data_IF_834310564935
#
_entry.id   IF_834310564935
#
_cell.length_a   1.000
_cell.length_b   1.000
_cell.length_c   1.000
_cell.angle_alpha   90.00
_cell.angle_beta   90.00
_cell.angle_gamma   90.00
#
_symmetry.space_group_name_H-M   'P 1'
#
loop_
_entity.id
_entity.type
_entity.pdbx_description
1 polymer ?
#
# COMPACT_ATOMS: atom_id res chain seq x y z
N UNK A 1 26.28 3.69 -7.76
CA UNK A 1 25.20 3.81 -8.76
C UNK A 1 24.43 2.46 -8.78
N UNK A 2 25.25 2.35 -9.97
CA UNK A 2 24.95 0.64 -10.65
C UNK A 2 25.18 -0.49 -9.77
N UNK A 3 25.93 -0.93 -8.63
CA UNK A 3 25.72 -1.57 -8.02
C UNK A 3 24.38 -2.50 -7.11
N UNK A 4 23.79 -0.85 -6.57
CA UNK A 4 23.06 -0.89 -5.94
C UNK A 4 22.01 -1.02 -6.66
N UNK A 5 21.39 -0.19 -7.89
CA UNK A 5 20.39 -0.96 -8.56
C UNK A 5 20.53 -2.41 -9.04
N UNK A 6 21.51 -2.75 -9.42
CA UNK A 6 21.65 -3.95 -9.79
C UNK A 6 21.35 -5.05 -8.79
N UNK A 7 22.07 -4.67 -7.47
CA UNK A 7 21.47 -5.72 -6.25
C UNK A 7 19.70 -5.98 -6.02
N UNK A 8 19.46 -4.49 -5.79
CA UNK A 8 17.86 -4.01 -5.86
C UNK A 8 16.79 -5.01 -7.00
N UNK A 9 17.90 -4.88 -8.01
CA UNK A 9 16.88 -5.50 -9.43
C UNK A 9 16.88 -6.80 -9.15
N UNK A 10 18.02 -7.24 -8.34
CA UNK A 10 18.30 -9.14 -8.87
C UNK A 10 17.43 -9.25 -7.44
N UNK A 11 17.04 -8.92 -6.51
CA UNK A 11 16.04 -9.25 -5.21
C UNK A 11 14.82 -9.43 -6.13
N UNK A 12 14.42 -8.11 -6.56
CA UNK A 12 13.40 -7.92 -7.04
C UNK A 12 12.80 -9.47 -8.11
N UNK A 13 13.93 -9.42 -9.25
CA UNK A 13 13.69 -10.87 -9.96
C UNK A 13 13.67 -11.97 -9.08
N UNK A 14 14.43 -12.03 -8.39
CA UNK A 14 14.36 -13.90 -7.15
C UNK A 14 13.28 -13.33 -6.21
N UNK A 15 12.10 -12.35 -6.10
CA UNK A 15 10.82 -12.07 -5.52
C UNK A 15 10.05 -12.13 -5.84
N UNK A 16 9.98 -11.32 -7.25
CA UNK A 16 8.41 -11.29 -8.02
C UNK A 16 7.17 -12.29 -7.87
N UNK A 17 7.67 -13.63 -7.66
CA UNK A 17 6.47 -14.92 -7.14
C UNK A 17 6.38 -14.67 -6.12
N UNK A 18 6.90 -14.43 -5.23
CA UNK A 18 6.49 -14.08 -3.65
C UNK A 18 5.64 -12.89 -3.43
N UNK A 19 6.05 -11.52 -4.26
CA UNK A 19 4.95 -10.75 -4.08
C UNK A 19 4.11 -10.86 -4.60
N UNK A 20 3.52 -11.44 -5.97
CA UNK A 20 2.46 -11.97 -6.60
C UNK A 20 1.71 -12.93 -5.61
N UNK A 21 2.05 -13.56 -5.23
CA UNK A 21 1.80 -14.44 -4.20
C UNK A 21 0.89 -13.54 -2.94
N UNK A 22 1.84 -12.51 -2.46
CA UNK A 22 1.00 -11.94 -1.38
C UNK A 22 0.44 -10.86 -1.87
N UNK A 23 0.09 -10.56 -2.95
CA UNK A 23 -0.64 -9.79 -3.49
C UNK A 23 -2.23 -10.53 -3.68
N UNK A 24 -1.98 -12.00 -3.92
CA UNK A 24 -3.74 -12.52 -4.02
C UNK A 24 -4.06 -12.88 -2.41
N UNK A 25 -2.83 -12.87 -1.67
CA UNK A 25 -3.29 -13.51 -0.35
C UNK A 25 -3.92 -11.84 0.29
N UNK A 26 -3.01 -10.80 -0.04
CA UNK A 26 -3.76 -9.59 0.92
C UNK A 26 -5.09 -9.16 0.37
N UNK A 27 -5.02 -9.56 -1.31
CA UNK A 27 -6.43 -9.28 -1.35
C UNK A 27 -7.69 -10.03 -1.09
N UNK A 28 -7.10 -11.42 -0.82
CA UNK A 28 -8.27 -12.10 0.24
C UNK A 28 -8.85 -11.70 1.24
N UNK A 29 -7.39 -11.59 1.65
CA UNK A 29 -7.48 -11.54 3.44
C UNK A 29 -8.74 -9.95 3.29
N UNK A 30 -8.02 -8.72 2.70
CA UNK A 30 -8.96 -7.80 3.01
C UNK A 30 -10.50 -7.86 2.32
N UNK A 31 -10.29 -8.35 1.09
CA UNK A 31 -12.18 -8.58 0.80
C UNK A 31 -13.05 -9.21 1.58
N UNK A 32 -12.51 -10.49 2.26
CA UNK A 32 -13.12 -11.22 3.33
C UNK A 32 -12.93 -10.39 5.04
N UNK A 33 -12.50 -9.48 4.96
CA UNK A 33 -12.24 -8.31 6.16
C UNK A 33 -13.95 -7.73 5.71
N UNK A 34 -13.61 -7.17 4.85
CA UNK A 34 -14.57 -6.45 4.54
C UNK A 34 -16.26 -6.85 4.32
N UNK A 35 -16.00 -7.86 3.52
CA UNK A 35 -17.68 -8.81 3.60
C UNK A 35 -18.05 -9.01 4.78
N UNK A 36 -17.22 -9.65 5.80
CA UNK A 36 -17.32 -10.34 6.64
C UNK A 36 -18.24 -8.74 8.02
N UNK A 37 -17.68 -7.83 7.82
CA UNK A 37 -18.15 -6.78 8.34
C UNK A 37 -19.09 -5.30 7.58
N UNK A 38 -19.73 -6.32 6.18
CA UNK A 38 -20.84 -5.92 5.54
C UNK A 38 -20.32 -4.28 4.97
N UNK A 39 -19.08 -4.15 4.95
CA UNK A 39 -18.68 -2.28 4.44
C UNK A 39 -18.13 -2.54 3.03
N UNK A 40 -19.06 -1.91 2.35
CA UNK A 40 -18.94 -1.93 0.54
C UNK A 40 -18.15 -0.78 0.36
N UNK A 41 -17.14 -0.95 -0.49
CA UNK A 41 -16.25 0.05 -1.21
C UNK A 41 -16.46 0.62 -2.55
N UNK A 42 -16.02 1.70 -3.08
CA UNK A 42 -15.89 1.88 -4.58
C UNK A 42 -15.07 0.71 -5.34
N UNK A 43 -13.86 0.68 -4.95
CA UNK A 43 -13.10 -0.27 -5.34
C UNK A 43 -12.08 -0.63 -4.89
N UNK A 44 -11.12 -1.94 -5.19
CA UNK A 44 -9.67 -1.94 -4.37
C UNK A 44 -9.12 -2.70 -5.60
N UNK A 45 -7.78 -1.92 -5.53
CA UNK A 45 -6.58 -2.51 -6.60
C UNK A 45 -5.66 -2.80 -5.78
N UNK A 46 -4.88 -3.53 -6.45
CA UNK A 46 -3.46 -4.05 -5.79
C UNK A 46 -2.68 -4.10 -7.26
N UNK A 47 -1.32 -3.36 -6.83
CA UNK A 47 -0.61 -3.47 -7.93
C UNK A 47 1.26 -3.66 -7.52
N UNK A 48 1.79 -4.42 -8.61
CA UNK A 48 3.37 -4.95 -8.11
C UNK A 48 4.14 -3.78 -9.28
N UNK A 49 4.84 -2.84 -8.30
CA UNK A 49 5.65 -1.50 -9.06
C UNK A 49 6.30 -2.46 -10.08
N UNK A 50 6.17 -2.02 -11.39
CA UNK A 50 6.99 -2.37 -12.23
C UNK A 50 8.42 -2.04 -12.58
N UNK A 51 9.03 -2.97 -13.22
CA UNK A 51 10.37 -2.76 -13.50
C UNK A 51 11.01 -1.53 -13.43
N UNK A 52 10.49 -0.74 -14.62
CA UNK A 52 10.55 0.49 -14.95
C UNK A 52 10.26 1.79 -13.90
N UNK A 53 9.20 1.89 -13.26
CA UNK A 53 9.18 2.40 -12.16
C UNK A 53 9.96 2.11 -11.15
N UNK A 54 10.71 1.16 -10.68
CA UNK A 54 11.36 0.88 -9.43
C UNK A 54 12.64 1.05 -9.76
N UNK A 55 13.53 1.06 -11.34
CA UNK A 55 14.46 1.41 -11.71
C UNK A 55 14.26 3.13 -11.41
N UNK A 56 13.03 3.72 -12.07
CA UNK A 56 12.96 5.35 -12.03
C UNK A 56 13.33 5.49 -10.53
N UNK A 57 12.48 4.60 -9.28
CA UNK A 57 12.33 5.09 -7.78
C UNK A 57 13.92 5.01 -7.25
N UNK A 58 14.44 4.08 -7.78
CA UNK A 58 15.75 3.83 -7.07
C UNK A 58 16.91 5.42 -7.34
N UNK A 59 16.70 5.07 -8.65
CA UNK A 59 17.88 6.04 -9.44
C UNK A 59 16.75 7.42 -8.82
N UNK A 60 16.35 8.45 -8.92
CA UNK A 60 15.19 9.16 -8.63
C UNK A 60 15.64 9.47 -6.85
N UNK A 61 15.51 8.71 -6.00
CA UNK A 61 15.70 8.70 -4.34
C UNK A 61 17.22 8.67 -4.54
N UNK A 62 17.39 8.18 -4.81
CA UNK A 62 19.09 7.84 -5.01
C UNK A 62 19.87 7.18 -3.24
N UNK A 63 18.85 6.58 -2.75
CA UNK A 63 19.25 5.95 -1.26
C UNK A 63 18.54 4.68 -0.40
N UNK A 64 18.43 3.57 -1.45
CA UNK A 64 18.12 2.66 -1.18
C UNK A 64 19.08 1.59 -1.80
N UNK A 65 19.37 0.80 -0.85
CA UNK A 65 20.96 -0.36 -1.16
C UNK A 65 20.18 -1.86 -1.05
N UNK A 66 18.89 -2.01 -0.64
CA UNK A 66 18.12 -3.13 -0.60
C UNK A 66 16.80 -2.64 -1.10
N UNK A 67 15.75 -4.01 -1.64
CA UNK A 67 14.65 -4.16 -2.01
C UNK A 67 13.77 -4.17 -0.50
N UNK A 68 14.24 -4.63 -0.01
CA UNK A 68 13.21 -4.46 1.62
C UNK A 68 12.97 -2.93 2.12
N UNK A 69 13.62 -1.91 1.74
CA UNK A 69 13.50 -0.64 2.53
C UNK A 69 12.64 0.03 1.50
N UNK A 70 12.49 -0.82 0.17
CA UNK A 70 11.50 0.28 -1.06
C UNK A 70 9.82 -0.41 -0.09
N UNK A 71 8.63 0.20 0.36
CA UNK A 71 7.44 -0.80 0.71
C UNK A 71 6.80 -0.46 0.16
N UNK A 72 7.00 0.10 -0.95
CA UNK A 72 5.34 0.38 -2.02
C UNK A 72 6.13 -0.50 -3.40
N UNK A 73 6.77 -1.78 -3.25
CA UNK A 73 6.85 -2.31 -4.47
C UNK A 73 5.52 -3.35 -4.39
N UNK A 74 4.62 -3.64 -3.43
CA UNK A 74 3.01 -4.09 -2.86
C UNK A 74 2.35 -2.96 -3.30
N UNK A 75 1.89 -2.21 -3.71
CA UNK A 75 0.74 -1.52 -3.25
C UNK A 75 -1.11 -1.64 -3.27
N UNK A 76 -1.54 -1.38 -2.38
CA UNK A 76 -3.15 -1.89 -2.15
C UNK A 76 -3.66 -0.38 -2.34
N UNK A 77 -4.66 -0.23 -3.08
CA UNK A 77 -5.79 1.43 -3.07
C UNK A 77 -6.77 0.66 -2.49
N UNK A 78 -7.79 1.51 -1.39
CA UNK A 78 -8.53 1.00 -1.18
C UNK A 78 -9.69 2.42 -1.32
N UNK A 79 -10.56 2.31 -2.56
CA UNK A 79 -11.16 3.65 -2.52
C UNK A 79 -13.10 3.25 -2.08
N UNK A 80 -13.02 4.51 -0.99
CA UNK A 80 -14.51 4.11 0.42
C UNK A 80 -15.45 5.41 -0.40
N UNK A 81 -16.77 4.59 -0.12
CA UNK A 81 -18.18 5.46 -0.76
C UNK A 81 -17.89 6.82 0.48
N UNK A 82 -17.91 6.73 1.71
CA UNK A 82 -17.68 7.76 2.66
C UNK A 82 -16.63 7.69 3.32
N UNK A 83 -16.44 9.06 3.81
CA UNK A 83 -15.28 9.46 4.84
C UNK A 83 -15.40 8.35 6.15
N UNK A 84 -16.28 8.45 6.98
CA UNK A 84 -16.23 6.98 8.18
C UNK A 84 -16.09 5.86 7.59
N UNK A 85 -16.11 5.50 6.64
CA UNK A 85 -15.19 4.37 6.18
C UNK A 85 -13.51 4.36 6.35
N UNK A 86 -13.14 5.42 5.85
CA UNK A 86 -11.93 5.11 5.93
C UNK A 86 -11.38 4.66 7.37
N UNK A 87 -11.71 5.04 8.33
CA UNK A 87 -10.87 4.87 9.84
C UNK A 87 -12.10 3.23 10.03
N UNK A 88 -12.92 3.32 9.84
CA UNK A 88 -13.40 1.88 9.75
C UNK A 88 -12.77 1.04 9.51
N UNK A 89 -12.21 0.82 8.02
CA UNK A 89 -11.35 -0.01 7.75
C UNK A 89 -10.19 0.57 8.10
N UNK A 90 -9.44 0.94 8.52
CA UNK A 90 -8.52 0.93 9.60
C UNK A 90 -8.30 0.51 10.69
N UNK A 91 -9.11 0.21 11.21
CA UNK A 91 -9.59 -0.73 12.69
C UNK A 91 -9.37 -1.68 11.60
N UNK A 92 -10.08 -2.01 11.31
CA UNK A 92 -10.13 -3.40 10.85
C UNK A 92 -8.67 -4.08 10.32
N UNK A 93 -7.94 -3.38 9.61
CA UNK A 93 -6.91 -3.51 8.99
C UNK A 93 -5.65 -3.82 10.09
N UNK A 94 -6.05 -2.87 10.90
CA UNK A 94 -5.18 -3.36 12.28
C UNK A 94 -4.77 -4.40 13.11
N UNK A 95 -6.30 -4.63 12.77
CA UNK A 95 -6.70 -6.01 13.46
C UNK A 95 -6.12 -7.34 12.82
N UNK A 96 -5.98 -7.13 11.61
CA UNK A 96 -5.50 -7.88 10.53
C UNK A 96 -4.02 -8.19 10.23
N UNK A 97 -3.36 -7.07 10.11
CA UNK A 97 -2.02 -6.43 9.55
C UNK A 97 -1.44 -5.79 11.11
N UNK A 98 0.02 -6.03 10.64
CA UNK A 98 0.95 -5.02 11.70
C UNK A 98 1.35 -3.76 10.87
N UNK A 99 0.73 -2.91 11.71
CA UNK A 99 0.67 -1.43 11.00
C UNK A 99 1.84 -1.27 11.13
N UNK A 100 3.18 -0.77 10.32
CA UNK A 100 4.41 -0.56 10.86
C UNK A 100 4.79 0.86 10.87
N UNK A 101 3.93 2.08 9.87
CA UNK A 101 3.95 3.45 9.59
C UNK A 101 2.18 3.93 9.29
N UNK A 102 2.17 4.48 9.61
CA UNK A 102 0.93 5.38 9.17
C UNK A 102 1.27 7.03 9.16
N UNK A 103 0.93 7.58 7.92
CA UNK A 103 0.44 8.78 7.47
C UNK A 103 -1.04 9.25 7.38
N UNK A 104 -1.13 9.85 7.65
CA UNK A 104 -3.22 10.86 7.88
C UNK A 104 -2.69 12.05 7.24
N UNK A 105 -2.42 11.79 5.68
CA UNK A 105 -2.96 13.09 4.83
C UNK A 105 -4.20 13.89 5.17
N UNK A 106 -5.32 13.40 5.29
CA UNK A 106 -6.51 14.37 5.76
C UNK A 106 -6.56 15.14 6.90
N UNK A 107 -5.28 14.80 8.11
CA UNK A 107 -4.47 15.54 9.03
C UNK A 107 -3.88 16.70 8.72
N UNK A 108 -3.54 17.05 7.64
CA UNK A 108 -2.99 18.77 7.62
C UNK A 108 -3.67 19.35 7.76
N UNK A 109 -3.25 20.34 8.69
CA UNK A 109 -3.72 21.28 9.17
C UNK A 109 -3.84 22.33 7.47
N UNK A 110 -5.27 22.67 7.41
CA UNK A 110 -5.52 23.37 6.52
C UNK A 110 -5.25 25.00 6.52
N UNK A 111 -3.89 25.03 6.04
CA UNK A 111 -3.56 26.62 6.22
C UNK A 111 -4.82 27.25 5.30
N UNK A 112 -5.73 27.98 5.68
CA UNK A 112 -6.73 28.39 4.76
C UNK A 112 -7.00 28.33 3.51
N UNK A 113 -6.52 27.31 2.59
CA UNK A 113 -7.23 26.81 1.37
C UNK A 113 -7.66 24.96 1.83
N UNK A 114 -8.90 25.03 1.52
CA UNK A 114 -9.77 23.87 1.21
C UNK A 114 -8.80 22.87 0.39
N UNK A 115 -8.11 22.14 0.58
CA UNK A 115 -7.05 21.27 -0.25
C UNK A 115 -7.44 19.89 0.02
N UNK A 116 -9.20 19.86 -1.00
CA UNK A 116 -9.99 18.79 -1.19
C UNK A 116 -9.39 17.19 -1.92
N UNK A 117 -7.77 17.86 -2.18
CA UNK A 117 -7.40 16.62 -3.20
C UNK A 117 -6.29 15.63 -2.52
N UNK A 118 -6.25 15.89 -1.42
CA UNK A 118 -5.00 14.78 -1.33
C UNK A 118 -5.11 14.33 0.26
N UNK A 119 -6.16 14.13 0.48
CA UNK A 119 -6.60 13.48 1.52
C UNK A 119 -6.54 11.87 1.53
N UNK A 120 -5.78 11.14 1.82
CA UNK A 120 -5.75 9.65 1.78
C UNK A 120 -4.89 9.46 3.45
N UNK A 121 -5.26 8.24 3.65
CA UNK A 121 -4.56 7.83 4.82
C UNK A 121 -3.65 6.33 3.72
N UNK A 122 -2.26 6.57 4.05
CA UNK A 122 -1.36 5.53 3.91
C UNK A 122 -0.98 4.80 5.40
N UNK A 123 -1.26 3.79 5.16
CA UNK A 123 -0.46 2.67 5.76
C UNK A 123 1.02 1.80 5.09
N UNK A 124 2.17 1.94 5.99
CA UNK A 124 2.69 0.35 5.56
C UNK A 124 2.45 -0.58 6.77
N UNK A 125 2.34 -1.88 6.17
CA UNK A 125 2.26 -2.81 6.89
C UNK A 125 2.77 -4.12 6.44
N UNK A 126 2.60 -5.20 7.86
CA UNK A 126 3.46 -6.47 6.80
C UNK A 126 2.23 -7.47 8.16
N UNK A 127 2.32 -8.89 7.68
CA UNK A 127 2.14 -9.61 8.24
C UNK A 127 1.97 -9.89 9.47
N UNK A 128 1.33 -10.38 10.37
CA UNK A 128 1.66 -10.47 11.89
C UNK A 128 2.77 -11.71 11.93
N UNK A 129 3.28 -11.68 13.18
CA UNK A 129 4.58 -12.51 13.59
C UNK A 129 3.57 -14.11 13.33
N UNK A 130 1.90 -14.14 14.18
CA UNK A 130 1.62 -15.17 14.46
C UNK A 130 0.68 -15.76 12.84
N UNK A 131 0.34 -14.78 11.85
CA UNK A 131 0.01 -15.24 10.85
C UNK A 131 1.45 -15.72 9.85
N UNK A 132 2.33 -15.32 10.27
CA UNK A 132 4.00 -16.32 9.53
C UNK A 132 4.39 -17.50 10.14
N UNK A 133 3.65 -17.61 11.33
CA UNK A 133 3.90 -19.11 11.82
C UNK A 133 2.95 -20.19 11.50
N UNK A 134 2.05 -19.92 10.28
CA UNK A 134 1.29 -20.95 9.10
C UNK A 134 2.84 -21.32 7.80
N UNK A 135 2.59 -21.91 8.37
CA UNK A 135 3.68 -22.59 7.12
C UNK A 135 3.44 -22.28 5.33
N UNK A 136 2.20 -21.67 4.89
CA UNK A 136 1.77 -20.87 4.16
C UNK A 136 2.04 -19.29 4.18
N UNK A 137 2.01 -19.05 5.00
CA UNK A 137 2.70 -17.47 5.21
C UNK A 137 3.99 -17.34 6.06
N UNK A 138 4.45 -18.03 5.86
CA UNK A 138 5.91 -17.81 5.97
C UNK A 138 7.46 -17.11 5.30
N UNK A 139 6.94 -17.19 4.06
CA UNK A 139 7.32 -16.67 3.13
C UNK A 139 7.43 -15.28 2.86
N UNK A 140 5.96 -14.54 3.62
CA UNK A 140 5.93 -13.02 3.73
C UNK A 140 6.40 -12.57 4.64
N UNK A 141 7.45 -13.28 5.66
CA UNK A 141 7.52 -12.75 7.20
C UNK A 141 8.49 -11.13 6.64
N UNK A 142 8.07 -10.07 7.40
CA UNK A 142 8.98 -9.10 7.54
C UNK A 142 8.84 -8.25 5.98
N UNK A 143 7.57 -8.91 4.96
CA UNK A 143 7.59 -8.05 3.80
C UNK A 143 7.04 -6.84 3.96
N UNK A 144 7.26 -5.50 4.26
CA UNK A 144 6.60 -4.35 3.88
C UNK A 144 5.96 -4.16 3.16
N UNK A 145 4.28 -3.66 3.23
CA UNK A 145 3.80 -3.41 1.90
C UNK A 145 2.54 -2.22 2.17
N UNK A 146 2.35 -1.28 1.05
CA UNK A 146 1.60 -0.41 1.70
C UNK A 146 0.01 -0.80 1.06
N UNK A 147 -0.90 0.51 2.14
CA UNK A 147 -2.08 0.38 1.73
C UNK A 147 -2.34 1.78 1.67
N UNK A 148 -2.90 2.43 0.56
CA UNK A 148 -4.14 3.72 0.57
C UNK A 148 -5.48 3.54 0.74
N UNK A 149 -5.76 4.26 1.60
CA UNK A 149 -7.32 4.41 1.77
C UNK A 149 -8.14 5.95 1.52
N UNK A 150 -8.63 6.04 0.58
CA UNK A 150 -9.49 7.32 0.48
C UNK A 150 -10.92 6.80 -0.64
N UNK A 151 -11.58 8.34 0.01
CA UNK A 151 -12.98 8.35 -0.52
C UNK A 151 -12.85 8.47 -2.05
N UNK A 152 -14.15 8.19 -2.47
CA UNK A 152 -14.72 8.48 -4.16
C UNK A 152 -14.15 9.87 -4.19
N UNK A 153 -14.52 11.05 -3.78
CA UNK A 153 -14.06 12.10 -4.07
C UNK A 153 -12.73 12.23 -4.20
N UNK A 154 -12.00 11.82 -2.95
CA UNK A 154 -10.98 12.48 -3.14
C UNK A 154 -10.05 11.77 -4.14
N UNK A 155 -10.42 10.36 -4.51
CA UNK A 155 -9.69 9.58 -5.56
C UNK A 155 -9.87 11.00 -6.98
N UNK A 156 -10.90 10.93 -7.03
CA UNK A 156 -11.68 11.71 -8.20
C UNK A 156 -10.90 12.94 -8.80
N UNK A 157 -10.62 13.59 -7.36
CA UNK A 157 -9.93 15.26 -7.41
C UNK A 157 -8.16 14.73 -7.75
N UNK A 158 -7.75 13.36 -7.09
CA UNK A 158 -6.48 13.22 -7.68
C UNK A 158 -6.25 12.75 -8.82
N UNK A 159 -7.58 12.05 -9.67
CA UNK A 159 -7.23 11.52 -10.81
C UNK A 159 -7.19 13.18 -11.91
N UNK A 160 -8.22 14.13 -11.60
CA UNK A 160 -7.90 15.22 -11.93
C UNK A 160 -6.83 15.73 -12.37
N UNK A 161 -6.27 16.28 -11.20
CA UNK A 161 -5.15 17.01 -10.60
C UNK A 161 -3.87 16.44 -11.66
N UNK A 162 -3.59 14.97 -11.51
CA UNK A 162 -2.97 14.04 -12.06
C UNK A 162 -3.18 14.02 -13.99
N UNK A 163 -4.24 14.35 -14.25
CA UNK A 163 -4.61 14.60 -15.74
C UNK A 163 -4.36 16.05 -16.20
N UNK A 164 -4.06 16.90 -15.23
CA UNK A 164 -4.18 18.67 -15.45
C UNK A 164 -2.35 18.90 -15.17
N UNK A 165 -1.79 17.54 -14.62
CA UNK A 165 -0.21 17.62 -14.58
C UNK A 165 0.25 17.82 -15.36
#
# INVERSE_FOLDING_TARGET
MNEQLSTIMSEYYQNIDIYKKLSHDVHDIINTLLEMNHIKISNMSIRIKSEEALRNKIMYKNKYTRLEEITDVLGVRIITLFENDVDTIFNLLEKAFEICEVVDKRKKEVSSRIEFGYSSLHLVVKFTDNRCELVEYQKFQDIRFEIQIRTVLQHAWAEVEHGLG
#
